data_IF_875008523452
#
_entry.id   IF_875008523452
#
_cell.length_a   1.000
_cell.length_b   1.000
_cell.length_c   1.000
_cell.angle_alpha   90.00
_cell.angle_beta   90.00
_cell.angle_gamma   90.00
#
_symmetry.space_group_name_H-M   'P 1'
#
loop_
_entity.id
_entity.type
_entity.pdbx_description
1 polymer ?
#
# COMPACT_ATOMS: atom_id res chain seq x y z
N UNK A 1 -4.82 15.09 7.38
CA UNK A 1 -5.33 14.70 8.37
C UNK A 1 -5.13 13.28 8.64
N UNK A 2 -5.06 12.51 9.41
CA UNK A 2 -4.76 10.89 9.55
C UNK A 2 -6.54 10.41 10.15
N UNK A 3 -7.03 9.41 10.30
CA UNK A 3 -7.93 8.99 10.69
C UNK A 3 -8.08 7.12 10.62
N UNK A 4 -8.74 6.80 11.47
CA UNK A 4 -8.71 4.93 11.33
C UNK A 4 -9.76 4.70 10.66
N UNK A 5 -10.23 4.03 9.64
CA UNK A 5 -11.34 3.47 8.98
C UNK A 5 -11.16 1.87 9.18
N UNK A 6 -12.15 1.14 10.01
CA UNK A 6 -12.14 -0.42 10.18
C UNK A 6 -13.01 -1.39 9.14
N UNK A 7 -12.18 -2.50 8.60
CA UNK A 7 -12.39 -3.01 7.60
C UNK A 7 -12.64 -4.33 8.66
N UNK A 8 -13.18 -5.26 7.31
CA UNK A 8 -13.54 -6.55 8.00
C UNK A 8 -12.04 -7.42 7.96
N UNK A 9 -11.17 -6.79 7.57
CA UNK A 9 -9.71 -7.42 7.80
C UNK A 9 -8.95 -6.84 8.82
N UNK A 10 -9.17 -5.86 9.40
CA UNK A 10 -8.76 -4.84 10.65
C UNK A 10 -9.08 -3.52 9.99
N UNK A 11 -8.26 -2.59 10.67
CA UNK A 11 -7.79 -1.27 10.90
C UNK A 11 -7.01 -0.67 10.00
N UNK A 12 -7.18 0.24 9.18
CA UNK A 12 -6.79 0.93 8.51
C UNK A 12 -6.29 2.51 8.66
N UNK A 13 -5.18 3.24 8.81
CA UNK A 13 -4.96 4.58 9.17
C UNK A 13 -4.60 4.50 7.96
N UNK A 14 -5.62 5.77 7.87
CA UNK A 14 -5.58 6.80 6.34
C UNK A 14 -5.13 8.47 6.79
N UNK A 15 -4.08 9.00 5.91
CA UNK A 15 -3.77 9.72 6.02
C UNK A 15 -3.25 10.46 4.84
N UNK A 16 -3.99 12.12 5.42
CA UNK A 16 -4.47 13.02 3.50
C UNK A 16 -3.62 14.24 3.64
N UNK A 17 -2.78 14.48 2.99
CA UNK A 17 -2.24 15.59 3.28
C UNK A 17 -2.45 16.59 1.77
N UNK A 18 -2.57 18.03 1.54
CA UNK A 18 -2.58 18.47 0.45
C UNK A 18 -2.80 17.72 -0.98
N UNK A 19 -3.84 16.86 -1.10
CA UNK A 19 -4.53 16.36 -2.28
C UNK A 19 -3.68 15.28 -2.41
N UNK A 20 -3.10 14.23 -1.75
CA UNK A 20 -2.24 13.30 -1.60
C UNK A 20 -2.40 12.42 -0.63
N UNK A 21 -2.39 10.98 -0.80
CA UNK A 21 -2.88 10.06 0.27
C UNK A 21 -1.23 9.46 0.69
N UNK A 22 -0.79 9.69 1.73
CA UNK A 22 -0.02 9.75 2.29
C UNK A 22 0.48 8.36 3.17
N UNK A 23 -0.28 8.04 3.84
CA UNK A 23 -0.81 6.88 4.22
C UNK A 23 -2.01 5.86 3.87
N UNK A 24 -1.71 4.58 4.09
CA UNK A 24 -2.95 3.85 4.24
C UNK A 24 -2.29 2.75 4.69
N UNK A 25 -2.35 2.44 5.87
CA UNK A 25 -1.23 1.06 6.31
C UNK A 25 -2.17 0.07 7.30
N UNK A 26 -1.95 -0.69 7.56
CA UNK A 26 -2.77 -1.79 8.96
C UNK A 26 -2.48 -1.30 10.04
N UNK A 27 -3.20 -0.73 10.99
CA UNK A 27 -2.68 -0.46 12.27
C UNK A 27 -2.28 -1.74 13.07
N UNK A 28 -2.14 -2.82 12.59
CA UNK A 28 -1.59 -3.91 13.66
C UNK A 28 -0.04 -4.33 12.78
N UNK A 29 -0.12 -3.86 11.79
CA UNK A 29 1.43 -4.10 10.98
C UNK A 29 2.50 -3.64 11.70
N UNK A 30 3.70 -4.39 11.88
CA UNK A 30 4.88 -3.98 13.12
C UNK A 30 5.68 -2.92 12.99
N UNK A 31 5.36 -2.52 11.22
CA UNK A 31 5.87 -1.29 10.22
C UNK A 31 4.91 -0.28 10.34
N UNK A 32 3.79 0.25 10.98
CA UNK A 32 2.85 1.01 11.25
C UNK A 32 3.65 2.08 12.04
N UNK A 33 3.72 2.17 13.45
CA UNK A 33 4.16 2.90 14.22
C UNK A 33 5.64 3.80 13.24
N UNK A 34 6.46 3.17 12.89
CA UNK A 34 7.57 3.75 11.83
C UNK A 34 7.37 4.45 10.82
N UNK A 35 5.93 3.94 9.89
CA UNK A 35 5.58 4.93 8.92
C UNK A 35 4.87 6.28 9.16
N UNK A 36 3.99 5.60 10.55
CA UNK A 36 3.67 7.00 11.29
C UNK A 36 4.73 8.09 11.56
N UNK A 37 5.75 7.82 12.14
CA UNK A 37 6.14 8.48 13.23
C UNK A 37 7.14 9.13 11.28
N UNK A 38 7.85 8.32 10.55
CA UNK A 38 8.08 9.13 9.39
C UNK A 38 7.64 10.03 8.79
N UNK A 39 6.29 9.96 8.73
CA UNK A 39 5.47 10.92 7.79
C UNK A 39 4.99 11.85 8.63
N UNK A 40 4.72 11.82 10.24
CA UNK A 40 5.06 13.11 10.92
C UNK A 40 5.87 14.03 11.29
N UNK A 41 7.58 13.44 10.85
CA UNK A 41 8.79 13.85 10.85
C UNK A 41 8.84 14.91 9.36
N UNK A 42 8.10 14.17 8.20
CA UNK A 42 8.09 14.47 7.26
C UNK A 42 7.39 15.86 6.77
N UNK A 43 5.98 15.87 7.66
CA UNK A 43 4.44 16.22 7.46
C UNK A 43 4.06 16.63 8.46
N UNK A 44 5.03 17.46 9.52
CA UNK A 44 4.06 18.17 11.06
C UNK A 44 3.03 18.34 10.67
N UNK A 45 2.31 19.21 9.72
CA UNK A 45 1.02 19.51 9.71
C UNK A 45 0.03 18.36 9.26
N UNK A 46 0.43 16.88 9.22
CA UNK A 46 -0.27 16.03 8.88
C UNK A 46 -1.01 15.44 9.66
N UNK A 47 -1.63 15.98 10.93
CA UNK A 47 -2.75 16.08 11.78
C UNK A 47 -3.58 17.42 11.71
N UNK A 48 -3.45 18.03 10.99
CA UNK A 48 -4.36 19.10 10.44
C UNK A 48 -5.48 18.70 9.78
N UNK A 49 -6.39 18.94 9.90
CA UNK A 49 -7.76 18.39 9.10
C UNK A 49 -7.87 19.49 8.74
N UNK A 50 -7.94 19.99 6.43
CA UNK A 50 -8.39 21.05 5.57
C UNK A 50 -9.36 20.02 5.27
N UNK A 51 -10.55 20.58 4.41
CA UNK A 51 -11.96 20.13 3.97
C UNK A 51 -11.31 19.79 2.79
N UNK A 52 -10.48 19.98 1.94
CA UNK A 52 -10.42 18.88 0.95
C UNK A 52 -9.77 17.78 0.76
N UNK A 53 -8.84 17.81 2.43
CA UNK A 53 -8.23 16.52 3.01
C UNK A 53 -8.97 15.56 3.50
N UNK A 54 -10.19 15.78 4.01
CA UNK A 54 -11.36 15.14 4.39
C UNK A 54 -12.23 14.86 3.29
N UNK A 55 -12.38 15.50 1.99
CA UNK A 55 -13.31 14.57 0.70
C UNK A 55 -11.98 14.17 0.12
N UNK A 56 -10.75 13.94 0.52
CA UNK A 56 -9.74 12.80 -0.10
C UNK A 56 -9.75 11.35 0.57
N UNK A 57 -10.23 11.71 1.75
CA UNK A 57 -10.31 10.67 2.91
C UNK A 57 -11.54 9.98 2.37
N UNK A 58 -12.74 10.37 2.25
CA UNK A 58 -13.73 10.01 2.30
C UNK A 58 -13.94 9.45 1.07
N UNK A 59 -12.98 9.75 -0.47
CA UNK A 59 -12.87 9.19 -1.58
C UNK A 59 -12.07 7.63 -1.60
N UNK A 60 -10.77 7.98 -0.70
CA UNK A 60 -10.37 6.70 -0.29
C UNK A 60 -10.99 5.83 0.49
N UNK A 61 -12.00 5.80 1.29
CA UNK A 61 -12.57 5.14 1.95
C UNK A 61 -13.73 4.52 1.27
N UNK A 62 -14.45 5.00 0.29
CA UNK A 62 -15.55 4.58 -0.91
C UNK A 62 -14.29 3.49 -1.68
N UNK A 63 -13.29 3.85 -2.21
CA UNK A 63 -12.75 3.01 -3.36
C UNK A 63 -12.71 1.96 -2.40
N UNK A 64 -11.67 1.94 -1.03
CA UNK A 64 -11.75 1.14 -0.37
C UNK A 64 -12.76 -0.21 0.02
N UNK A 65 -14.06 0.06 -0.08
CA UNK A 65 -14.96 -0.31 0.37
C UNK A 65 -15.61 -1.15 -1.08
N UNK A 66 -15.85 0.12 -1.94
CA UNK A 66 -15.75 -1.08 -3.25
C UNK A 66 -14.71 -1.96 -3.71
N UNK A 67 -13.48 -1.68 -3.62
CA UNK A 67 -12.38 -2.54 -3.86
C UNK A 67 -12.94 -4.22 -2.91
N UNK A 68 -13.02 -3.79 -2.16
CA UNK A 68 -13.42 -5.48 -0.88
C UNK A 68 -14.74 -5.86 -1.28
N UNK A 69 -15.25 -5.09 -1.99
CA UNK A 69 -17.05 -5.82 -2.60
C UNK A 69 -16.06 -6.53 -4.02
N UNK A 70 -15.50 -6.54 -4.50
CA UNK A 70 -14.82 -7.14 -5.96
C UNK A 70 -14.60 -6.16 -7.09
N UNK A 71 -14.64 -4.72 -6.51
CA UNK A 71 -15.02 -3.44 -7.47
C UNK A 71 -13.23 -3.74 -8.16
N UNK A 72 -13.17 -3.74 -9.79
CA UNK A 72 -11.78 -3.48 -10.07
C UNK A 72 -11.28 -2.00 -10.75
N UNK A 73 -11.56 -1.56 -9.85
CA UNK A 73 -11.35 0.40 -10.68
C UNK A 73 -10.38 0.16 -9.62
N UNK A 74 -9.30 1.30 -10.78
CA UNK A 74 -7.93 1.97 -10.14
C UNK A 74 -8.13 2.89 -9.36
N UNK A 75 -7.29 2.69 -8.57
CA UNK A 75 -7.24 3.86 -7.80
C UNK A 75 -6.70 5.17 -8.63
N UNK A 76 -7.49 5.95 -8.42
CA UNK A 76 -7.13 7.66 -9.42
C UNK A 76 -6.71 8.73 -7.87
N UNK A 77 -5.73 7.97 -6.74
CA UNK A 77 -5.67 8.89 -6.18
C UNK A 77 -4.19 9.49 -6.02
N UNK A 78 -3.65 10.99 -6.16
CA UNK A 78 -1.48 11.03 -5.94
C UNK A 78 -1.67 10.35 -4.72
N UNK A 79 -0.26 9.94 -4.60
CA UNK A 79 0.47 8.82 -3.73
C UNK A 79 1.53 9.67 -2.98
N UNK A 80 1.21 10.44 -2.48
CA UNK A 80 2.25 11.11 -1.23
C UNK A 80 3.20 10.70 -0.23
N UNK A 81 3.32 9.10 -0.49
CA UNK A 81 3.99 8.21 0.39
C UNK A 81 5.64 8.85 0.92
N UNK A 82 5.78 8.38 1.86
CA UNK A 82 7.42 9.07 2.43
C UNK A 82 8.29 7.66 2.33
N UNK A 83 9.04 7.93 1.13
CA UNK A 83 10.18 6.95 1.05
C UNK A 83 11.44 7.40 0.27
N UNK A 84 12.23 6.60 0.14
CA UNK A 84 13.70 6.55 -0.31
C UNK A 84 12.95 6.43 -2.20
N UNK A 85 13.70 7.11 -3.20
CA UNK A 85 13.19 7.51 -4.21
C UNK A 85 13.46 5.79 -4.94
N UNK A 86 14.29 5.05 -4.27
CA UNK A 86 14.41 3.35 -4.66
C UNK A 86 13.38 2.93 -4.13
N UNK A 87 12.90 3.06 -2.98
CA UNK A 87 11.30 2.41 -2.70
C UNK A 87 10.30 3.27 -3.32
N UNK A 88 10.13 4.22 -3.47
CA UNK A 88 8.57 4.97 -4.50
C UNK A 88 9.33 4.04 -6.02
N UNK A 89 10.37 3.68 -6.46
CA UNK A 89 10.04 2.92 -7.64
C UNK A 89 9.77 1.73 -7.79
N UNK A 90 9.96 1.27 -6.75
CA UNK A 90 9.43 -0.02 -6.55
C UNK A 90 8.12 -0.51 -6.28
N UNK A 91 7.38 0.60 -5.35
CA UNK A 91 6.02 1.35 -5.21
C UNK A 91 5.32 1.50 -6.28
N UNK A 92 6.04 2.15 -7.61
CA UNK A 92 5.67 2.59 -9.33
C UNK A 92 5.31 1.37 -9.73
N UNK A 93 6.19 0.16 -9.60
CA UNK A 93 6.59 -0.70 -10.21
C UNK A 93 4.94 -1.69 -9.89
N UNK A 94 5.08 -1.50 -8.76
CA UNK A 94 3.86 -2.71 -7.88
C UNK A 94 2.67 -2.21 -8.40
N UNK A 95 2.44 -0.03 -8.57
CA UNK A 95 1.03 0.17 -8.87
C UNK A 95 0.63 -0.71 -10.15
N UNK A 96 1.87 -0.93 -11.04
CA UNK A 96 1.63 -1.65 -12.53
C UNK A 96 1.33 -2.92 -12.32
N UNK A 97 0.92 -3.88 -11.63
CA UNK A 97 0.80 -4.55 -11.59
C UNK A 97 -0.58 -5.08 -11.50
N UNK A 98 -1.26 -5.26 -12.71
CA UNK A 98 -3.13 -5.68 -12.92
C UNK A 98 -3.44 -6.34 -11.76
N UNK A 99 -5.10 -6.01 -11.29
CA UNK A 99 -5.88 -6.29 -10.51
C UNK A 99 -5.96 -8.29 -11.26
N UNK A 100 -5.87 -9.08 -10.25
CA UNK A 100 -6.10 -10.42 -10.68
C UNK A 100 -4.44 -11.39 -11.38
N UNK A 101 -3.26 -9.79 -11.16
CA UNK A 101 -2.37 -10.37 -11.71
C UNK A 101 -0.88 -10.51 -10.31
N UNK A 102 -0.34 -12.07 -10.53
CA UNK A 102 0.85 -11.42 -9.51
C UNK A 102 2.06 -11.94 -9.28
N UNK A 103 3.34 -11.03 -9.26
CA UNK A 103 4.73 -11.08 -9.65
C UNK A 103 5.47 -12.03 -8.67
N UNK A 104 6.40 -12.36 -9.26
CA UNK A 104 7.65 -12.82 -8.16
C UNK A 104 8.46 -11.39 -7.91
N UNK A 105 9.00 -11.72 -5.95
CA UNK A 105 9.76 -10.63 -6.15
C UNK A 105 11.08 -10.20 -7.08
N UNK A 106 11.71 -11.75 -7.72
CA UNK A 106 12.74 -11.71 -8.86
C UNK A 106 11.97 -11.25 -10.13
N UNK A 107 10.77 -11.02 -10.39
CA UNK A 107 10.22 -10.63 -11.62
C UNK A 107 10.49 -9.18 -10.99
N UNK A 108 10.00 -8.81 -10.74
CA UNK A 108 9.74 -7.51 -10.36
C UNK A 108 11.21 -6.31 -9.96
N UNK A 109 12.33 -7.01 -9.22
CA UNK A 109 13.75 -6.60 -9.69
C UNK A 109 14.40 -6.80 -10.95
N UNK A 110 13.83 -8.21 -11.79
CA UNK A 110 14.57 -7.94 -13.39
C UNK A 110 13.83 -6.96 -14.03
N UNK A 111 12.26 -6.57 -14.29
CA UNK A 111 11.60 -5.45 -14.86
C UNK A 111 12.15 -3.88 -14.20
N UNK A 112 13.03 -3.89 -13.23
CA UNK A 112 13.45 -2.90 -12.47
C UNK A 112 14.76 -2.74 -13.28
N UNK A 113 15.42 -4.21 -13.98
CA UNK A 113 16.93 -3.85 -14.29
C UNK A 113 17.80 -4.54 -12.99
N UNK A 114 17.30 -4.77 -12.28
CA UNK A 114 18.50 -4.73 -10.78
C UNK A 114 18.17 -6.10 -10.28
N UNK A 115 18.03 -7.00 -10.85
CA UNK A 115 18.07 -8.62 -10.59
C UNK A 115 18.65 -9.40 -9.42
N UNK A 116 19.69 -8.54 -9.12
CA UNK A 116 20.95 -8.75 -8.22
C UNK A 116 20.09 -8.25 -6.83
N UNK A 117 19.40 -7.31 -6.89
CA UNK A 117 18.72 -6.40 -5.70
C UNK A 117 17.48 -6.99 -5.39
N UNK A 118 17.03 -8.34 -5.66
CA UNK A 118 15.85 -9.05 -5.01
C UNK A 118 15.31 -8.67 -3.52
N UNK A 119 16.63 -8.90 -3.02
CA UNK A 119 16.20 -8.69 -1.17
C UNK A 119 16.03 -7.41 -0.95
N UNK A 120 16.75 -6.10 -1.71
CA UNK A 120 15.87 -4.79 -1.48
C UNK A 120 14.90 -4.26 -1.88
N UNK A 121 14.83 -4.99 -3.19
CA UNK A 121 13.09 -4.99 -3.39
C UNK A 121 11.92 -5.68 -2.66
N UNK A 122 12.88 -6.74 -1.94
CA UNK A 122 12.01 -7.21 -1.41
C UNK A 122 11.39 -6.15 0.47
N UNK A 123 12.18 -5.72 0.73
CA UNK A 123 12.32 -4.67 1.40
C UNK A 123 11.70 -3.72 1.58
N UNK A 124 11.96 -2.92 0.42
CA UNK A 124 10.69 -2.21 -0.26
C UNK A 124 9.48 -2.04 -0.15
N UNK A 125 9.18 -3.76 -1.13
CA UNK A 125 7.84 -4.02 -0.59
C UNK A 125 7.33 -4.17 0.59
N UNK A 126 7.72 -4.40 1.72
CA UNK A 126 7.36 -4.60 2.87
C UNK A 126 7.19 -3.22 3.68
N UNK A 127 7.97 -2.39 3.01
CA UNK A 127 8.10 -1.28 3.26
C UNK A 127 7.39 0.28 2.86
N UNK A 128 5.99 -0.66 1.98
CA UNK A 128 5.02 0.21 1.45
C UNK A 128 3.93 0.74 2.66
N UNK A 129 3.92 1.95 3.18
CA UNK A 129 3.15 3.07 3.68
C UNK A 129 1.99 3.24 3.16
N UNK A 130 1.36 2.85 2.19
CA UNK A 130 0.29 2.85 1.45
C UNK A 130 -0.54 1.36 0.86
N UNK A 131 -0.76 0.23 1.42
CA UNK A 131 -1.69 -0.95 1.16
C UNK A 131 -2.58 -0.42 0.68
N UNK A 132 -3.22 -1.68 -0.11
CA UNK A 132 -4.09 -1.34 -1.25
C UNK A 132 -3.93 -0.52 -2.21
N UNK A 133 -3.48 0.53 -1.92
CA UNK A 133 -3.29 1.15 -2.95
C UNK A 133 -2.01 1.44 -3.65
N UNK A 134 -1.01 0.96 -3.19
CA UNK A 134 0.17 0.35 -3.82
C UNK A 134 -0.03 -1.46 -3.73
N UNK A 135 -0.24 -2.21 -4.64
CA UNK A 135 -1.02 -3.04 -4.58
C UNK A 135 0.33 -4.45 -4.01
N UNK A 136 0.75 -4.25 -3.09
CA UNK A 136 2.09 -5.07 -2.36
C UNK A 136 1.89 -6.49 -1.90
N UNK A 137 0.24 -7.26 -2.53
CA UNK A 137 -0.17 -8.10 -2.14
C UNK A 137 0.23 -8.80 -3.08
N UNK A 138 0.06 -7.88 -3.90
CA UNK A 138 0.19 -8.95 -5.60
C UNK A 138 2.00 -9.68 -5.56
N UNK A 139 2.29 -8.92 -4.62
CA UNK A 139 4.23 -9.50 -5.10
C UNK A 139 4.67 -10.65 -4.23
N UNK A 140 4.48 -12.12 -4.56
CA UNK A 140 4.84 -13.32 -4.09
C UNK A 140 6.37 -13.52 -4.03
N UNK A 141 6.14 -14.94 -3.30
CA UNK A 141 7.72 -15.79 -3.65
C UNK A 141 7.65 -16.73 -4.58
N UNK A 142 9.02 -16.78 -5.20
CA UNK A 142 9.32 -17.23 -6.45
C UNK A 142 9.03 -19.10 -6.70
N UNK A 143 8.26 -19.60 -5.53
CA UNK A 143 7.64 -20.61 -5.21
C UNK A 143 6.05 -20.41 -5.21
N UNK A 144 5.87 -19.54 -5.59
CA UNK A 144 4.46 -19.05 -5.18
C UNK A 144 3.97 -18.86 -3.92
N UNK A 145 4.96 -19.19 -2.35
CA UNK A 145 4.54 -19.05 -1.59
C UNK A 145 4.53 -17.45 -0.84
N UNK A 146 3.16 -17.14 -0.23
CA UNK A 146 2.73 -15.85 0.48
C UNK A 146 3.95 -15.48 1.82
N UNK A 147 5.04 -14.54 1.13
CA UNK A 147 5.82 -13.79 2.17
C UNK A 147 5.59 -12.15 2.53
N UNK A 148 5.49 -11.61 3.80
CA UNK A 148 5.68 -10.30 3.72
C UNK A 148 4.59 -9.63 3.14
N UNK A 149 3.73 -9.22 4.44
CA UNK A 149 2.57 -8.33 4.03
C UNK A 149 2.09 -7.73 5.42
N UNK A 150 1.74 -6.20 5.21
CA UNK A 150 1.87 -5.52 6.34
C UNK A 150 0.57 -5.53 7.30
N UNK A 151 -0.68 -6.19 6.83
CA UNK A 151 -1.85 -6.69 7.13
C UNK A 151 -1.65 -8.21 7.38
N UNK A 152 -0.49 -9.03 7.48
CA UNK A 152 -0.46 -10.53 7.70
C UNK A 152 -1.01 -10.77 6.44
N UNK A 153 -0.87 -12.54 6.75
CA UNK A 153 -0.76 -13.27 5.14
C UNK A 153 -1.74 -13.92 4.82
N UNK A 154 -3.09 -13.93 6.25
CA UNK A 154 -3.85 -14.28 5.96
C UNK A 154 -5.18 -13.06 5.07
N UNK A 155 -4.47 -12.20 5.46
CA UNK A 155 -5.71 -10.95 4.70
C UNK A 155 -4.72 -10.56 3.24
N UNK A 156 -3.69 -10.91 2.90
CA UNK A 156 -2.72 -10.99 1.88
C UNK A 156 -3.54 -12.53 0.94
N UNK A 157 -3.82 -13.86 1.64
CA UNK A 157 -4.85 -14.33 0.77
C UNK A 157 -5.89 -14.35 0.49
N UNK A 158 -6.54 -13.55 1.04
CA UNK A 158 -7.77 -13.45 0.89
C UNK A 158 -8.04 -11.56 -0.02
N UNK A 159 -7.02 -11.37 -0.25
CA UNK A 159 -7.11 -10.41 -0.78
C UNK A 159 -7.11 -11.15 -2.39
N UNK A 160 -5.61 -11.85 -2.11
CA UNK A 160 -5.54 -12.46 -3.76
C UNK A 160 -6.47 -13.51 -4.42
N UNK A 161 -7.41 -13.89 -3.37
CA UNK A 161 -8.28 -14.96 -3.80
C UNK A 161 -9.47 -13.81 -4.30
N UNK A 162 -9.94 -12.96 -3.47
CA UNK A 162 -10.56 -11.69 -4.16
C UNK A 162 -11.02 -11.36 -5.32
N UNK A 163 -9.41 -11.13 -5.52
CA UNK A 163 -8.99 -10.78 -7.11
C UNK A 163 -9.21 -11.69 -7.95
N UNK A 164 -9.24 -13.29 -7.53
CA UNK A 164 -8.99 -14.04 -8.61
C UNK A 164 -10.53 -14.44 -8.81
N UNK A 165 -11.41 -14.11 -8.39
CA UNK A 165 -13.11 -14.00 -8.60
C UNK A 165 -13.47 -12.71 -9.78
#
# INVERSE_FOLDING_TARGET
>A
MIEIFSTRFGDLAIGCHQGEVCLCDWTSSRRYQGHLAALKKKIPAIETCHEDDRKLFEAVVRWIEMYLEGSRELPAFKIGAVGTEFQKTVWRQISAIPYGETLTYSGLASAMGCRSAIRAVASACASNPVSLLVPCHRVIGADGSLTGYAGGLAVKATLLQLEHQ
#
